data_IF_221087948952
#
_entry.id   IF_221087948952
#
_cell.length_a   1.000
_cell.length_b   1.000
_cell.length_c   1.000
_cell.angle_alpha   90.00
_cell.angle_beta   90.00
_cell.angle_gamma   90.00
#
_symmetry.space_group_name_H-M   'P 1'
#
loop_
_entity.id
_entity.type
_entity.pdbx_description
1 polymer ?
#
# COMPACT_ATOMS: atom_id res chain seq x y z
N UNK A 1 -12.45 -2.74 -3.96
CA UNK A 1 -11.78 -1.41 -5.06
C UNK A 1 -11.01 -1.97 -5.83
N UNK A 2 -11.39 -2.32 -6.86
CA UNK A 2 -10.27 -3.58 -7.58
C UNK A 2 -10.16 -2.89 -9.18
N UNK A 3 -11.34 -2.04 -9.18
CA UNK A 3 -11.69 -1.01 -10.32
C UNK A 3 -10.95 0.13 -10.55
N UNK A 4 -10.31 0.17 -11.94
CA UNK A 4 -9.85 1.68 -12.22
C UNK A 4 -11.02 2.88 -11.72
N UNK A 5 -12.64 2.34 -13.07
CA UNK A 5 -13.51 3.30 -12.87
C UNK A 5 -14.25 3.51 -11.76
N UNK A 6 -13.57 2.89 -10.25
CA UNK A 6 -13.94 3.10 -8.59
C UNK A 6 -14.32 4.53 -8.74
N UNK A 7 -13.40 5.00 -9.16
CA UNK A 7 -13.54 6.86 -8.80
C UNK A 7 -14.90 7.43 -9.35
N UNK A 8 -15.33 6.62 -10.83
CA UNK A 8 -16.23 7.44 -10.92
C UNK A 8 -17.95 6.85 -10.65
N UNK A 9 -17.63 5.37 -10.25
CA UNK A 9 -18.85 4.47 -9.93
C UNK A 9 -19.14 5.25 -8.33
N UNK A 10 -18.31 5.96 -7.82
CA UNK A 10 -18.27 6.32 -6.01
C UNK A 10 -18.17 7.65 -6.12
N UNK A 11 -18.94 8.81 -6.79
CA UNK A 11 -18.58 10.26 -6.90
C UNK A 11 -18.67 10.69 -5.12
N UNK A 12 -18.18 11.82 -5.22
CA UNK A 12 -18.30 12.72 -4.43
C UNK A 12 -19.83 13.57 -3.66
N UNK A 13 -20.21 13.82 -2.94
CA UNK A 13 -21.74 14.23 -2.65
C UNK A 13 -22.06 15.28 -3.48
N UNK A 14 -21.05 16.23 -4.07
CA UNK A 14 -21.53 17.39 -4.99
C UNK A 14 -21.03 16.59 -7.20
N UNK A 15 -21.40 15.34 -7.02
CA UNK A 15 -21.28 14.82 -8.17
C UNK A 15 -19.56 14.67 -9.14
N UNK A 16 -19.16 15.27 -8.72
CA UNK A 16 -17.27 14.91 -8.83
C UNK A 16 -16.78 13.56 -8.91
N UNK A 17 -16.26 13.09 -9.39
CA UNK A 17 -15.29 11.74 -9.16
C UNK A 17 -14.62 12.01 -8.12
N UNK A 18 -14.63 10.36 -7.48
CA UNK A 18 -13.75 10.39 -6.29
C UNK A 18 -11.91 10.62 -6.86
N UNK A 19 -10.82 10.66 -5.64
CA UNK A 19 -9.34 11.16 -6.30
C UNK A 19 -9.06 9.58 -6.43
N UNK A 20 -8.27 10.23 -7.80
CA UNK A 20 -7.39 8.66 -8.31
C UNK A 20 -6.47 8.04 -7.89
N UNK A 21 -5.86 8.55 -6.27
CA UNK A 21 -5.22 7.59 -5.27
C UNK A 21 -5.86 6.66 -5.20
N UNK A 22 -7.21 6.18 -5.14
CA UNK A 22 -7.82 5.30 -4.36
C UNK A 22 -7.68 3.96 -5.62
N UNK A 23 -6.90 4.11 -6.90
CA UNK A 23 -7.54 2.84 -7.72
C UNK A 23 -6.05 2.65 -8.47
N UNK A 24 -4.23 3.20 -7.82
CA UNK A 24 -3.38 2.68 -7.91
C UNK A 24 -2.10 3.22 -6.66
N UNK A 25 -2.08 1.98 -5.68
CA UNK A 25 -1.39 1.88 -4.84
C UNK A 25 -0.89 2.92 -3.68
N UNK A 26 -1.71 3.43 -2.97
CA UNK A 26 -1.58 4.31 -1.80
C UNK A 26 -0.86 3.18 -0.70
N UNK A 27 0.15 4.10 -0.66
CA UNK A 27 0.69 3.36 1.24
C UNK A 27 0.25 4.15 2.53
N UNK A 28 -0.38 3.73 3.30
CA UNK A 28 -0.74 5.08 4.66
C UNK A 28 -0.45 3.69 6.14
N UNK A 29 -0.31 4.45 6.78
CA UNK A 29 -0.65 4.06 7.92
C UNK A 29 -2.23 3.13 8.55
N UNK A 30 -2.40 2.00 8.57
CA UNK A 30 -3.18 1.64 9.28
C UNK A 30 -3.20 1.00 10.79
N UNK A 31 -4.23 0.87 11.50
CA UNK A 31 -4.15 0.55 13.04
C UNK A 31 -3.66 1.33 13.93
N UNK A 32 -3.71 2.65 13.33
CA UNK A 32 -2.85 3.72 14.70
C UNK A 32 -1.39 3.80 14.26
N UNK A 33 -0.84 2.99 13.50
CA UNK A 33 0.46 3.38 12.49
C UNK A 33 0.69 4.19 12.18
N UNK A 34 2.08 5.32 12.50
CA UNK A 34 2.27 6.21 11.53
C UNK A 34 2.82 6.70 10.76
N UNK A 35 3.57 7.00 9.62
CA UNK A 35 4.21 6.89 8.63
C UNK A 35 4.44 8.62 7.90
N UNK A 36 5.31 8.63 7.48
CA UNK A 36 5.68 10.06 6.88
C UNK A 36 5.31 9.64 5.18
N UNK A 37 4.26 10.56 4.74
CA UNK A 37 4.32 10.45 3.12
C UNK A 37 5.27 10.84 2.47
N UNK A 38 5.67 10.24 1.31
CA UNK A 38 6.44 10.66 0.20
C UNK A 38 5.93 11.96 -0.99
N UNK A 39 4.52 11.36 -1.43
CA UNK A 39 3.73 11.98 -2.06
C UNK A 39 2.09 12.00 -1.40
N UNK A 40 2.11 13.41 -0.52
CA UNK A 40 0.78 13.32 0.38
C UNK A 40 -0.51 13.03 -0.24
N UNK A 41 -1.44 12.92 0.23
CA UNK A 41 -2.96 13.22 -0.34
C UNK A 41 -3.40 12.79 1.63
N UNK A 42 -3.13 14.41 2.22
CA UNK A 42 -3.34 14.08 3.84
C UNK A 42 -1.94 13.15 4.25
N UNK A 43 -2.69 12.29 4.94
CA UNK A 43 -1.53 11.12 6.11
C UNK A 43 -1.25 10.34 5.30
N UNK A 44 -1.63 9.94 4.09
CA UNK A 44 -1.58 8.86 3.00
C UNK A 44 -0.36 9.14 1.62
N UNK A 45 0.24 8.19 1.22
CA UNK A 45 0.94 8.62 -0.09
C UNK A 45 0.53 7.53 -1.30
N UNK A 46 0.44 8.99 -2.37
CA UNK A 46 -0.42 8.25 -3.61
C UNK A 46 0.68 7.95 -4.74
N UNK A 47 0.37 7.56 -5.59
CA UNK A 47 1.49 6.79 -6.64
C UNK A 47 0.99 8.01 -7.30
N UNK A 48 2.75 8.67 -7.53
CA UNK A 48 3.15 9.49 -9.46
C UNK A 48 2.40 8.94 -10.05
N UNK A 49 2.86 7.53 -10.58
CA UNK A 49 2.58 7.07 -11.73
C UNK A 49 1.30 6.56 -11.18
N UNK A 50 0.29 6.14 -12.01
CA UNK A 50 -0.77 4.99 -11.99
C UNK A 50 -0.48 3.89 -12.78
N UNK A 51 -0.32 2.58 -12.27
CA UNK A 51 0.11 1.85 -13.04
C UNK A 51 -0.62 0.16 -13.02
N UNK A 52 -1.96 0.61 -12.01
CA UNK A 52 -2.62 -0.87 -11.64
C UNK A 52 -3.49 -0.54 -13.03
N UNK A 53 -3.54 -2.18 -13.80
CA UNK A 53 -4.32 -2.50 -14.61
C UNK A 53 -5.75 -2.75 -14.26
N UNK A 54 -6.77 -2.78 -14.77
CA UNK A 54 -8.12 -3.02 -14.69
C UNK A 54 -8.52 -4.32 -14.02
N UNK A 55 -10.06 -4.94 -13.97
CA UNK A 55 -10.00 -6.27 -13.22
C UNK A 55 -10.18 -7.39 -14.12
N UNK A 56 -9.97 -8.43 -13.64
CA UNK A 56 -9.55 -9.89 -14.45
C UNK A 56 -7.88 -9.58 -14.89
N UNK A 57 -7.02 -8.64 -14.75
CA UNK A 57 -5.59 -8.48 -15.14
C UNK A 57 -5.07 -9.03 -14.01
N UNK A 58 -3.71 -9.58 -14.25
CA UNK A 58 -2.77 -9.54 -13.22
C UNK A 58 -1.96 -8.17 -12.70
N UNK A 59 -1.69 -7.38 -11.75
CA UNK A 59 -0.82 -6.47 -11.31
C UNK A 59 -0.13 -7.21 -10.97
N UNK A 60 2.00 -6.86 -11.15
CA UNK A 60 2.46 -6.84 -9.96
C UNK A 60 3.04 -5.83 -9.31
N UNK A 61 3.23 -6.61 -7.80
CA UNK A 61 3.59 -5.53 -6.47
C UNK A 61 5.00 -6.21 -6.22
N UNK A 62 6.05 -5.29 -6.07
CA UNK A 62 7.27 -5.17 -5.08
C UNK A 62 7.41 -3.98 -4.18
N UNK A 63 7.17 -4.83 -2.87
CA UNK A 63 7.57 -3.62 -2.02
C UNK A 63 8.30 -4.38 -1.61
N UNK A 64 9.65 -3.19 -0.91
CA UNK A 64 10.21 -3.07 -0.37
C UNK A 64 10.56 -2.30 1.04
N UNK A 65 10.75 -3.07 2.29
CA UNK A 65 10.54 -2.74 3.75
C UNK A 65 11.66 -2.36 3.96
N UNK A 66 12.78 -1.19 4.33
CA UNK A 66 13.82 -1.32 4.89
C UNK A 66 13.88 -0.18 5.43
N UNK A 67 14.05 -0.73 6.94
CA UNK A 67 14.30 0.99 8.02
C UNK A 67 13.58 1.99 7.96
N UNK A 68 11.85 0.98 8.24
CA UNK A 68 10.85 2.29 8.57
C UNK A 68 10.57 3.00 7.36
N UNK A 69 10.85 2.70 5.93
CA UNK A 69 11.22 3.28 4.76
C UNK A 69 10.20 1.84 3.82
N UNK A 70 9.07 2.46 3.23
CA UNK A 70 8.16 1.49 2.24
C UNK A 70 8.20 1.75 0.89
N UNK A 71 8.58 0.95 -0.06
CA UNK A 71 9.14 1.29 -1.47
C UNK A 71 7.36 0.45 -2.02
N UNK A 72 6.88 0.98 -2.70
CA UNK A 72 6.45 0.69 -3.74
C UNK A 72 6.28 0.55 -5.39
N UNK A 73 6.47 -0.58 -6.23
CA UNK A 73 6.47 -0.51 -7.63
C UNK A 73 5.24 -1.07 -8.19
N UNK A 74 4.95 -0.88 -9.25
CA UNK A 74 3.24 -1.58 -9.83
C UNK A 74 3.91 -2.04 -11.18
N UNK A 75 3.76 -3.17 -11.41
CA UNK A 75 4.25 -3.63 -12.75
C UNK A 75 5.38 -2.75 -13.71
N UNK A 76 6.34 -3.18 -12.66
CA UNK A 76 8.00 -2.74 -12.91
C UNK A 76 8.59 -1.47 -12.76
N UNK A 77 7.54 -1.10 -12.23
CA UNK A 77 8.36 0.82 -12.34
C UNK A 77 8.22 1.05 -10.44
N UNK A 78 8.81 1.75 -9.99
CA UNK A 78 8.51 2.39 -8.69
C UNK A 78 7.71 3.14 -8.60
N UNK A 79 6.45 3.44 -7.97
CA UNK A 79 5.35 4.67 -8.16
C UNK A 79 5.00 5.12 -6.81
N UNK A 80 5.91 4.93 -5.49
CA UNK A 80 6.03 5.65 -4.20
C UNK A 80 6.08 4.81 -3.01
N UNK A 81 6.14 5.66 -1.76
CA UNK A 81 7.04 5.20 -1.09
C UNK A 81 6.33 6.23 0.06
N UNK A 82 6.47 5.85 1.50
CA UNK A 82 6.68 5.83 2.58
C UNK A 82 7.83 6.15 3.63
N UNK A 83 7.80 6.52 4.69
CA UNK A 83 9.32 6.54 5.20
C UNK A 83 8.73 6.39 6.73
N UNK A 84 9.95 6.89 7.65
CA UNK A 84 9.57 7.06 9.33
C UNK A 84 8.45 6.33 9.71
N UNK A 85 8.12 4.93 9.02
CA UNK A 85 7.17 4.00 10.07
C UNK A 85 7.47 3.50 11.75
N UNK A 86 6.09 4.22 11.89
CA UNK A 86 6.69 3.54 13.58
C UNK A 86 6.77 2.13 14.02
N UNK A 87 6.18 1.39 13.06
CA UNK A 87 6.40 -0.38 13.18
C UNK A 87 7.56 -0.46 12.17
N UNK A 88 8.19 -1.40 12.44
CA UNK A 88 9.26 -1.98 11.38
C UNK A 88 9.52 -3.22 11.11
N UNK A 89 8.72 -4.22 11.92
CA UNK A 89 8.89 -5.39 11.74
C UNK A 89 7.33 -6.08 12.29
N UNK A 90 6.38 -6.66 11.19
CA UNK A 90 5.25 -7.25 11.83
C UNK A 90 4.65 -8.37 10.63
N UNK A 91 3.53 -8.74 11.09
CA UNK A 91 3.09 -9.21 9.88
C UNK A 91 2.81 -9.20 8.63
N UNK A 92 2.43 -9.97 7.43
CA UNK A 92 1.55 -9.39 6.06
C UNK A 92 0.11 -10.35 6.23
N UNK A 93 -0.57 -9.41 5.66
CA UNK A 93 -2.29 -9.47 5.72
C UNK A 93 -2.55 -9.11 4.48
N UNK A 94 -3.65 -10.37 3.48
CA UNK A 94 -3.60 -10.28 2.03
C UNK A 94 -5.17 -9.67 2.50
N UNK A 95 -5.44 -8.44 2.38
CA UNK A 95 -7.13 -7.84 2.32
C UNK A 95 -7.54 -8.08 1.38
N UNK A 96 -9.18 -8.23 1.62
CA UNK A 96 -10.33 -8.14 0.37
C UNK A 96 -11.29 -7.61 0.84
N UNK A 97 -11.77 -6.02 0.11
CA UNK A 97 -12.38 -5.45 0.45
C UNK A 97 -13.50 -4.96 -0.75
N UNK A 98 -15.00 -5.76 -0.02
CA UNK A 98 -15.95 -5.30 -1.06
C UNK A 98 -16.09 -6.21 -2.21
N UNK A 99 -14.88 -6.72 -2.24
CA UNK A 99 -15.25 -7.73 -3.84
C UNK A 99 -14.17 -8.95 -3.43
N UNK A 100 -14.50 -9.96 -4.59
CA UNK A 100 -13.21 -10.91 -4.61
C UNK A 100 -11.96 -10.80 -4.96
N UNK A 101 -11.15 -11.52 -4.03
CA UNK A 101 -10.04 -10.79 -5.03
C UNK A 101 -8.15 -12.00 -4.57
N UNK A 102 -7.68 -12.36 -6.02
CA UNK A 102 -7.04 -13.57 -5.62
C UNK A 102 -5.76 -12.89 -6.19
N UNK A 103 -5.00 -14.28 -5.25
CA UNK A 103 -3.25 -13.50 -4.79
C UNK A 103 -2.67 -15.20 -5.49
N UNK A 104 -1.86 -14.59 -6.02
CA UNK A 104 -0.76 -15.88 -6.77
C UNK A 104 0.82 -15.60 -6.51
N UNK A 105 1.49 -16.23 -6.72
CA UNK A 105 2.98 -16.37 -6.38
C UNK A 105 3.88 -15.33 -5.45
N UNK A 106 3.42 -15.25 -4.46
CA UNK A 106 3.67 -14.26 -3.31
C UNK A 106 5.31 -15.11 -2.86
N UNK A 107 6.02 -14.09 -2.75
CA UNK A 107 7.53 -14.93 -2.39
C UNK A 107 8.12 -13.68 -1.57
N UNK A 108 8.94 -13.65 -0.52
CA UNK A 108 9.67 -13.27 0.66
C UNK A 108 11.08 -12.90 0.27
N UNK A 109 11.51 -12.27 0.37
CA UNK A 109 13.24 -12.16 0.09
C UNK A 109 13.35 -11.10 1.89
N UNK A 110 13.16 -12.56 2.87
CA UNK A 110 14.20 -11.92 4.14
C UNK A 110 15.47 -10.92 3.87
N UNK A 111 15.47 -9.78 4.10
CA UNK A 111 16.81 -9.04 4.73
C UNK A 111 17.71 -9.95 5.31
N UNK A 112 19.10 -9.09 5.84
CA UNK A 112 19.44 -9.67 7.16
C UNK A 112 18.97 -8.78 8.35
N UNK A 113 19.08 -8.86 9.42
CA UNK A 113 18.10 -8.45 10.75
C UNK A 113 19.17 -6.93 10.79
N UNK A 114 18.24 -5.60 10.87
CA UNK A 114 18.58 -4.70 11.29
C UNK A 114 18.17 -3.93 12.90
N UNK A 115 18.41 -2.93 12.67
CA UNK A 115 18.36 -2.11 14.81
C UNK A 115 16.87 -1.64 14.80
N UNK A 116 16.71 -2.67 14.76
CA UNK A 116 14.82 -2.37 15.39
C UNK A 116 14.32 -2.60 16.90
N UNK A 117 13.88 -1.24 17.89
CA UNK A 117 13.87 -1.84 19.34
C UNK A 117 12.52 -2.42 19.41
N UNK A 118 11.70 -3.26 20.70
CA UNK A 118 10.88 -3.95 20.62
C UNK A 118 9.52 -3.45 20.48
N UNK A 119 9.55 -1.57 20.69
CA UNK A 119 8.43 -0.88 20.25
C UNK A 119 7.58 -0.66 18.64
N UNK A 120 9.28 -0.69 18.02
CA UNK A 120 8.96 -0.70 16.44
C UNK A 120 8.56 -2.25 16.44
N UNK A 121 8.56 -3.40 16.94
CA UNK A 121 7.89 -4.81 16.53
C UNK A 121 6.52 -4.88 16.78
N UNK A 122 5.81 -5.33 15.55
CA UNK A 122 4.41 -6.05 16.20
C UNK A 122 4.16 -6.65 17.17
N UNK A 123 3.17 -6.31 17.69
CA UNK A 123 2.83 -6.80 19.05
C UNK A 123 2.44 -8.88 18.84
N UNK A 124 2.88 -9.81 19.37
CA UNK A 124 2.28 -11.18 18.92
C UNK A 124 1.16 -11.31 19.43
N UNK A 125 0.61 -11.65 18.31
CA UNK A 125 -1.07 -12.06 18.22
C UNK A 125 -1.23 -13.37 19.06
N UNK A 126 -2.13 -13.45 20.23
CA UNK A 126 -2.42 -15.06 20.17
C UNK A 126 -3.73 -15.41 19.92
#
# INVERSE_FOLDING_TARGET
MLELDWVNQHPLKNGEPNHIGYISGELFGAGGLTATPDNPRGSRSMSFELRCKGAGQWNVYDVVCVDGTVKLAINGKFVNSIRDSSVRKGYLCLESEGSEVHFRNIRILELPPGITTPEQIAKVVE
#
